data_IF_590334748978
#
_entry.id   IF_590334748978
#
_cell.length_a   1.000
_cell.length_b   1.000
_cell.length_c   1.000
_cell.angle_alpha   90.00
_cell.angle_beta   90.00
_cell.angle_gamma   90.00
#
_symmetry.space_group_name_H-M   'P 1'
#
loop_
_entity.id
_entity.type
_entity.pdbx_description
1 polymer ?
#
# COMPACT_ATOMS: atom_id res chain seq x y z
N UNK A 1 -9.78 -24.16 -33.90
CA UNK A 1 -9.47 -25.54 -34.29
C UNK A 1 -9.96 -26.01 -32.97
N UNK A 2 -11.34 -26.57 -32.73
CA UNK A 2 -12.13 -27.06 -31.39
C UNK A 2 -10.87 -28.20 -31.16
N UNK A 3 -10.83 -28.93 -31.24
CA UNK A 3 -10.14 -30.45 -31.53
C UNK A 3 -8.67 -30.22 -30.67
N UNK A 4 -7.63 -29.25 -31.40
CA UNK A 4 -6.70 -28.62 -30.89
C UNK A 4 -6.82 -28.36 -29.53
N UNK A 5 -7.68 -27.30 -29.38
CA UNK A 5 -7.86 -26.38 -27.78
C UNK A 5 -8.65 -27.50 -26.96
N UNK A 6 -9.19 -28.59 -27.20
CA UNK A 6 -9.77 -29.43 -26.31
C UNK A 6 -8.74 -30.48 -26.12
N UNK A 7 -7.92 -31.23 -26.80
CA UNK A 7 -6.40 -31.92 -26.72
C UNK A 7 -5.53 -31.29 -25.90
N UNK A 8 -5.35 -29.76 -26.02
CA UNK A 8 -4.63 -28.58 -25.54
C UNK A 8 -4.65 -29.02 -23.66
N UNK A 9 -5.94 -28.34 -23.34
CA UNK A 9 -6.24 -28.32 -22.03
C UNK A 9 -6.34 -30.36 -21.44
N UNK A 10 -6.95 -30.73 -22.07
CA UNK A 10 -6.88 -32.21 -21.67
C UNK A 10 -5.93 -32.91 -21.48
N UNK A 11 -4.67 -33.20 -22.26
CA UNK A 11 -3.28 -33.17 -22.34
C UNK A 11 -2.37 -33.31 -21.71
N UNK A 12 -2.30 -31.69 -21.72
CA UNK A 12 -1.45 -30.88 -21.31
C UNK A 12 -1.80 -30.31 -19.99
N UNK A 13 -2.92 -29.18 -20.02
CA UNK A 13 -2.95 -28.63 -18.57
C UNK A 13 -3.60 -29.57 -17.33
N UNK A 14 -4.60 -30.33 -18.07
CA UNK A 14 -5.87 -30.86 -16.74
C UNK A 14 -4.86 -31.88 -15.75
N UNK A 15 -3.62 -32.61 -16.69
CA UNK A 15 -2.87 -33.47 -15.75
C UNK A 15 -1.77 -32.86 -15.12
N UNK A 16 -1.73 -31.51 -15.46
CA UNK A 16 -0.99 -30.80 -14.32
C UNK A 16 -1.59 -29.99 -13.23
N UNK A 17 -2.64 -29.86 -13.11
CA UNK A 17 -3.73 -29.02 -12.47
C UNK A 17 -3.73 -30.37 -11.52
N UNK A 18 -4.22 -31.66 -11.98
CA UNK A 18 -4.27 -32.91 -10.96
C UNK A 18 -3.28 -32.90 -10.54
N UNK A 19 -1.88 -32.26 -10.72
CA UNK A 19 -0.99 -32.51 -10.11
C UNK A 19 -0.54 -31.38 -9.14
N UNK A 20 -1.53 -30.62 -9.00
CA UNK A 20 -1.72 -29.78 -7.66
C UNK A 20 -1.10 -28.11 -8.60
N UNK A 21 -1.47 -27.62 -9.87
CA UNK A 21 -0.86 -26.42 -10.02
C UNK A 21 -2.93 -25.67 -9.94
N UNK A 22 -1.92 -24.75 -9.11
CA UNK A 22 -3.27 -23.55 -8.75
C UNK A 22 -3.44 -22.94 -9.43
N UNK A 23 -2.90 -22.08 -10.43
CA UNK A 23 -3.53 -21.35 -11.29
C UNK A 23 -1.93 -20.93 -12.77
N UNK A 24 -2.48 -20.62 -13.70
CA UNK A 24 -1.77 -20.48 -15.20
C UNK A 24 -1.29 -19.12 -14.91
N UNK A 25 -0.20 -19.22 -15.40
CA UNK A 25 0.54 -17.79 -15.98
C UNK A 25 0.76 -17.75 -17.44
N UNK A 26 0.27 -16.78 -18.17
CA UNK A 26 0.25 -16.82 -19.61
C UNK A 26 1.04 -15.82 -20.06
N UNK A 27 2.26 -15.87 -20.35
CA UNK A 27 3.34 -14.84 -20.53
C UNK A 27 2.96 -14.24 -21.28
N UNK A 28 3.12 -15.02 -22.74
CA UNK A 28 3.01 -14.96 -24.21
C UNK A 28 4.00 -13.65 -24.81
N UNK A 29 4.82 -13.64 -24.99
CA UNK A 29 6.29 -12.36 -25.41
C UNK A 29 6.13 -12.31 -27.01
N UNK A 30 5.89 -13.34 -27.99
CA UNK A 30 5.88 -13.82 -29.07
C UNK A 30 5.34 -12.60 -30.24
N UNK A 31 4.97 -11.84 -30.05
CA UNK A 31 4.93 -10.72 -30.98
C UNK A 31 3.24 -10.42 -31.22
N UNK A 32 3.49 -8.98 -31.34
CA UNK A 32 2.21 -8.16 -31.78
C UNK A 32 1.49 -8.78 -32.84
N UNK A 33 0.06 -8.46 -33.54
CA UNK A 33 -0.17 -8.92 -34.72
C UNK A 33 0.16 -8.14 -35.59
N UNK A 34 1.12 -8.40 -36.85
CA UNK A 34 1.73 -7.47 -37.38
C UNK A 34 0.81 -7.22 -39.06
N UNK A 35 -0.04 -7.91 -39.23
CA UNK A 35 -1.07 -7.02 -40.07
C UNK A 35 -2.74 -7.51 -39.34
N UNK A 36 -3.67 -6.53 -40.43
CA UNK A 36 -4.79 -7.20 -40.01
C UNK A 36 -5.22 -8.93 -40.43
N UNK A 37 -4.56 -9.54 -40.81
CA UNK A 37 -4.67 -10.62 -41.04
C UNK A 37 -4.29 -11.82 -39.84
N UNK A 38 -3.33 -11.37 -38.86
CA UNK A 38 -2.83 -11.88 -37.50
C UNK A 38 -3.72 -11.81 -36.43
N UNK A 39 -4.24 -12.44 -35.35
CA UNK A 39 -4.90 -12.14 -34.26
C UNK A 39 -3.79 -12.79 -33.10
N UNK A 40 -3.33 -11.47 -32.30
CA UNK A 40 -2.71 -11.58 -31.29
C UNK A 40 -3.41 -12.54 -30.36
N UNK A 41 -3.02 -13.63 -30.22
CA UNK A 41 -3.26 -14.83 -29.48
C UNK A 41 -3.89 -14.30 -27.92
N UNK A 42 -3.08 -13.89 -27.25
CA UNK A 42 -3.11 -13.57 -25.84
C UNK A 42 -4.64 -13.02 -25.24
N UNK A 43 -5.40 -12.33 -25.88
CA UNK A 43 -6.73 -12.10 -25.42
C UNK A 43 -7.57 -13.58 -25.80
N UNK A 44 -7.19 -14.22 -26.77
CA UNK A 44 -8.10 -15.87 -27.20
C UNK A 44 -7.83 -16.69 -25.69
N UNK A 45 -6.22 -16.74 -25.38
CA UNK A 45 -5.38 -17.10 -24.27
C UNK A 45 -6.38 -17.36 -23.08
N UNK A 46 -6.22 -15.99 -22.78
CA UNK A 46 -7.13 -15.60 -21.55
C UNK A 46 -8.22 -16.17 -21.34
N UNK A 47 -9.17 -15.85 -22.60
CA UNK A 47 -10.42 -16.35 -22.38
C UNK A 47 -10.80 -17.68 -22.31
N UNK A 48 -9.64 -18.45 -23.18
CA UNK A 48 -9.45 -19.97 -22.96
C UNK A 48 -9.50 -20.60 -21.80
N UNK A 49 -8.04 -20.08 -21.08
CA UNK A 49 -7.60 -20.60 -19.87
C UNK A 49 -9.01 -20.51 -18.51
N UNK A 50 -9.32 -19.09 -18.38
CA UNK A 50 -10.05 -18.61 -17.59
C UNK A 50 -11.46 -19.31 -17.88
N UNK A 51 -11.65 -19.51 -18.59
CA UNK A 51 -13.14 -20.48 -18.92
C UNK A 51 -12.78 -21.91 -18.52
N UNK A 52 -11.86 -22.40 -19.01
CA UNK A 52 -11.61 -23.86 -19.11
C UNK A 52 -11.46 -23.95 -17.62
N UNK A 53 -10.54 -23.01 -16.58
CA UNK A 53 -10.55 -23.33 -15.07
C UNK A 53 -11.60 -22.84 -13.91
N UNK A 54 -12.25 -22.36 -14.62
CA UNK A 54 -13.79 -21.82 -14.09
C UNK A 54 -14.59 -23.07 -14.02
N UNK A 55 -14.60 -24.37 -14.83
CA UNK A 55 -15.05 -25.19 -15.07
C UNK A 55 -14.88 -26.65 -13.56
N UNK A 56 -13.53 -26.18 -13.10
CA UNK A 56 -13.12 -27.39 -11.84
C UNK A 56 -13.20 -26.14 -10.90
N UNK A 57 -12.90 -24.63 -10.94
CA UNK A 57 -12.35 -24.10 -9.74
C UNK A 57 -13.07 -23.04 -9.17
N UNK A 58 -14.56 -22.97 -10.17
CA UNK A 58 -15.68 -21.77 -10.04
C UNK A 58 -15.08 -20.42 -9.96
N UNK A 59 -15.27 -20.28 -8.77
CA UNK A 59 -15.11 -18.94 -8.45
C UNK A 59 -13.97 -18.20 -8.08
N UNK A 60 -13.17 -19.46 -8.28
CA UNK A 60 -11.29 -19.69 -7.48
C UNK A 60 -10.90 -19.47 -8.92
N UNK A 61 -11.12 -19.28 -9.92
CA UNK A 61 -10.34 -19.73 -10.88
C UNK A 61 -9.84 -18.03 -10.96
N UNK A 62 -7.87 -18.23 -11.33
CA UNK A 62 -7.39 -16.92 -11.68
C UNK A 62 -5.97 -17.44 -12.50
N UNK A 63 -5.96 -16.79 -13.37
CA UNK A 63 -4.80 -16.90 -14.15
C UNK A 63 -3.98 -14.92 -14.30
N UNK A 64 -2.50 -15.23 -14.04
CA UNK A 64 -2.02 -14.39 -14.54
C UNK A 64 -1.40 -13.97 -15.81
N UNK A 65 -1.64 -12.65 -16.28
CA UNK A 65 -1.09 -12.36 -18.27
C UNK A 65 -0.69 -11.04 -18.25
N UNK A 66 0.18 -11.26 -19.19
CA UNK A 66 -0.17 -9.65 -19.95
C UNK A 66 -1.02 -8.84 -20.41
N UNK A 67 -0.52 -7.41 -20.37
CA UNK A 67 -1.69 -6.52 -21.28
C UNK A 67 -1.84 -7.56 -22.35
N UNK A 68 -3.38 -7.60 -22.50
CA UNK A 68 -3.94 -8.09 -24.18
C UNK A 68 -4.82 -6.58 -24.57
N UNK A 69 -5.13 -5.87 -24.09
CA UNK A 69 -5.70 -4.39 -24.47
C UNK A 69 -7.12 -4.16 -23.33
N UNK A 70 -8.00 -3.46 -23.71
CA UNK A 70 -9.24 -3.18 -22.99
C UNK A 70 -10.07 -4.00 -22.71
N UNK A 71 -10.32 -4.01 -21.87
CA UNK A 71 -11.82 -5.26 -21.42
C UNK A 71 -11.07 -6.36 -21.01
N UNK A 72 -9.99 -7.30 -21.23
CA UNK A 72 -8.96 -7.64 -20.59
C UNK A 72 -9.17 -8.64 -19.34
N UNK A 73 -9.04 -7.42 -18.67
CA UNK A 73 -9.01 -7.52 -17.22
C UNK A 73 -10.14 -8.09 -17.04
N UNK A 74 -11.00 -8.96 -17.39
CA UNK A 74 -12.79 -9.44 -16.99
C UNK A 74 -11.69 -11.12 -16.83
N UNK A 75 -10.66 -11.28 -17.04
CA UNK A 75 -9.94 -12.99 -17.03
C UNK A 75 -8.77 -13.04 -16.63
N UNK A 76 -7.50 -12.11 -16.72
CA UNK A 76 -6.46 -12.69 -15.89
C UNK A 76 -6.68 -10.66 -14.63
N UNK A 77 -5.61 -11.46 -13.86
CA UNK A 77 -4.72 -10.49 -13.49
C UNK A 77 -3.35 -9.89 -13.99
N UNK A 78 -3.69 -8.57 -14.65
CA UNK A 78 -2.71 -8.25 -15.75
C UNK A 78 -1.21 -7.70 -15.17
N UNK A 79 -0.39 -7.81 -16.02
CA UNK A 79 1.06 -7.32 -15.54
C UNK A 79 1.69 -6.27 -16.72
N UNK A 80 2.76 -5.24 -15.84
CA UNK A 80 3.65 -3.97 -16.80
C UNK A 80 4.62 -5.06 -18.04
N UNK A 81 4.76 -6.50 -17.73
CA UNK A 81 5.79 -7.11 -18.49
C UNK A 81 7.21 -6.86 -18.00
N UNK A 82 7.91 -6.87 -18.57
CA UNK A 82 9.89 -6.98 -18.47
C UNK A 82 10.45 -5.79 -18.32
N UNK A 83 10.27 -4.93 -16.63
CA UNK A 83 10.73 -3.81 -16.21
C UNK A 83 12.52 -3.58 -16.23
N UNK A 84 12.97 -2.95 -16.29
CA UNK A 84 14.51 -2.93 -16.26
C UNK A 84 14.85 -2.60 -14.72
N UNK A 85 15.25 -3.16 -13.77
CA UNK A 85 15.58 -2.56 -12.72
C UNK A 85 16.48 -1.51 -12.53
N UNK A 86 15.55 -0.58 -12.52
CA UNK A 86 16.08 1.27 -11.64
C UNK A 86 15.28 1.74 -11.40
N UNK A 87 15.70 3.05 -11.14
CA UNK A 87 14.84 4.20 -10.41
C UNK A 87 14.20 4.77 -12.11
N UNK A 88 14.31 5.19 -12.92
CA UNK A 88 13.48 5.43 -14.05
C UNK A 88 12.34 4.46 -14.30
N UNK A 89 12.31 3.20 -14.00
CA UNK A 89 11.51 2.11 -14.20
C UNK A 89 10.54 2.71 -12.68
N UNK A 90 11.15 2.20 -11.66
CA UNK A 90 10.11 3.08 -10.55
C UNK A 90 9.54 4.11 -10.44
N UNK A 91 10.04 5.20 -11.40
CA UNK A 91 9.38 6.14 -11.24
C UNK A 91 8.05 6.33 -11.94
N UNK A 92 8.10 5.15 -13.29
CA UNK A 92 7.25 5.63 -14.24
C UNK A 92 5.77 4.17 -13.37
N UNK A 93 6.50 3.43 -12.81
CA UNK A 93 5.36 1.86 -12.39
C UNK A 93 4.16 2.75 -11.24
N UNK A 94 4.19 3.56 -10.50
CA UNK A 94 3.25 3.94 -9.94
C UNK A 94 2.10 4.69 -10.60
N UNK A 95 2.37 5.23 -11.25
CA UNK A 95 1.38 6.09 -12.38
C UNK A 95 1.15 5.27 -13.58
N UNK A 96 1.78 3.76 -14.08
CA UNK A 96 1.35 2.55 -14.81
C UNK A 96 0.29 1.94 -14.11
N UNK A 97 0.54 1.89 -12.62
CA UNK A 97 -0.06 0.85 -11.94
C UNK A 97 -1.76 1.66 -11.41
N UNK A 98 -1.74 3.11 -10.85
CA UNK A 98 -2.91 3.63 -10.80
C UNK A 98 -3.58 4.06 -11.82
N UNK A 99 -3.18 4.13 -13.65
CA UNK A 99 -3.84 4.36 -14.35
C UNK A 99 -4.36 3.55 -15.43
N UNK A 100 -3.81 1.75 -14.51
CA UNK A 100 -4.35 0.97 -15.30
C UNK A 100 -5.92 0.85 -14.56
N UNK A 101 -6.30 1.08 -13.91
CA UNK A 101 -8.09 1.28 -13.44
C UNK A 101 -8.38 2.25 -14.08
N UNK A 102 -8.33 3.22 -15.16
CA UNK A 102 -8.80 4.01 -16.08
C UNK A 102 -9.60 2.99 -17.53
N UNK A 103 -9.54 1.54 -17.52
CA UNK A 103 -9.27 0.68 -18.62
C UNK A 103 -9.67 -1.02 -17.68
N UNK A 104 -10.35 -0.59 -16.76
CA UNK A 104 -10.93 -1.45 -15.55
C UNK A 104 -9.59 -2.78 -15.07
N UNK A 105 -8.31 -2.67 -15.04
CA UNK A 105 -7.35 -3.47 -14.54
C UNK A 105 -7.17 -2.90 -13.26
N UNK A 106 -8.03 -3.58 -12.02
CA UNK A 106 -8.38 -2.67 -11.00
C UNK A 106 -7.52 -3.59 -9.98
N UNK A 107 -6.72 -5.19 -10.20
CA UNK A 107 -6.00 -5.92 -9.53
C UNK A 107 -4.73 -5.70 -10.54
N UNK A 108 -3.98 -4.50 -10.87
CA UNK A 108 -2.23 -4.46 -11.10
C UNK A 108 -1.25 -5.15 -10.96
N UNK A 109 -0.63 -5.82 -11.67
CA UNK A 109 0.47 -6.15 -11.09
C UNK A 109 1.97 -5.71 -11.98
N UNK A 110 3.35 -5.61 -11.14
CA UNK A 110 4.05 -5.19 -11.89
C UNK A 110 5.24 -6.11 -10.85
N UNK A 111 6.17 -6.36 -11.49
CA UNK A 111 7.65 -6.91 -10.87
C UNK A 111 8.24 -6.12 -9.86
N UNK A 112 8.16 -6.43 -9.00
CA UNK A 112 9.11 -5.60 -7.80
C UNK A 112 10.31 -5.24 -7.64
N UNK A 113 10.72 -4.17 -7.52
CA UNK A 113 12.48 -4.33 -8.06
C UNK A 113 13.02 -4.70 -8.85
N UNK A 114 12.26 -4.37 -10.59
CA UNK A 114 12.71 -5.14 -11.49
C UNK A 114 12.67 -6.21 -11.89
N UNK A 115 12.47 -6.72 -13.27
CA UNK A 115 12.49 -7.44 -14.15
C UNK A 115 14.01 -8.17 -14.25
N UNK A 116 14.60 -7.24 -15.03
CA UNK A 116 15.81 -7.43 -15.91
C UNK A 116 17.34 -6.48 -16.18
N UNK A 117 18.25 -6.90 -16.00
CA UNK A 117 19.11 -5.90 -16.30
C UNK A 117 19.43 -4.88 -15.13
N UNK A 118 20.09 -3.66 -15.13
CA UNK A 118 20.29 -2.66 -13.88
C UNK A 118 21.67 -3.48 -13.28
N UNK A 119 21.69 -2.78 -11.95
CA UNK A 119 22.82 -3.01 -11.08
C UNK A 119 22.18 -3.45 -9.82
N UNK A 120 22.81 -4.04 -8.72
CA UNK A 120 22.38 -4.26 -7.68
C UNK A 120 22.43 -2.86 -6.84
N UNK A 121 20.95 -2.99 -6.09
CA UNK A 121 20.81 -1.34 -5.61
C UNK A 121 19.36 -1.84 -4.78
N UNK A 122 19.93 -2.22 -3.02
CA UNK A 122 19.70 -2.31 -1.74
C UNK A 122 18.44 -1.19 -2.21
N UNK A 123 18.50 -0.07 -1.86
CA UNK A 123 17.52 0.95 -1.77
C UNK A 123 16.63 0.77 -3.04
N UNK A 124 16.51 0.73 -4.17
CA UNK A 124 15.96 0.83 -5.36
C UNK A 124 14.63 -0.30 -4.78
N UNK A 125 15.40 -1.84 -4.43
CA UNK A 125 14.46 -2.88 -4.14
C UNK A 125 13.62 -2.42 -3.38
N UNK A 126 14.31 -2.17 -1.93
CA UNK A 126 13.60 -1.53 -1.23
C UNK A 126 12.09 -0.68 -1.61
N UNK A 127 12.44 0.49 -2.12
CA UNK A 127 11.93 1.26 -2.07
C UNK A 127 10.50 1.02 -3.29
N UNK A 128 11.16 0.34 -4.48
CA UNK A 128 9.67 -0.36 -5.03
C UNK A 128 8.78 -1.44 -4.23
N UNK A 129 9.76 -2.31 -3.43
CA UNK A 129 8.83 -3.36 -2.21
C UNK A 129 8.04 -2.40 -1.37
N UNK A 130 8.32 -1.79 -0.68
CA UNK A 130 7.67 -0.57 0.23
C UNK A 130 6.29 0.06 -1.08
N UNK A 131 6.29 0.71 -1.88
CA UNK A 131 5.50 1.04 -2.73
C UNK A 131 4.81 -0.08 -3.28
N UNK A 132 5.07 -1.64 -3.83
CA UNK A 132 4.90 -2.85 -3.73
C UNK A 132 3.68 -3.23 -3.00
N UNK A 133 3.74 -3.17 -1.68
CA UNK A 133 3.20 -3.19 -0.36
C UNK A 133 1.70 -2.81 -0.39
N UNK A 134 2.25 -1.56 -1.04
CA UNK A 134 0.86 -0.19 -1.46
C UNK A 134 -0.03 -0.66 -2.89
N UNK A 135 0.42 -1.89 -3.67
CA UNK A 135 0.15 -1.71 -5.18
C UNK A 135 -1.12 -2.96 -5.04
N UNK A 136 -1.75 -3.44 -5.65
CA UNK A 136 -3.22 -4.40 -5.91
C UNK A 136 -2.52 -5.75 -5.95
N UNK A 137 -1.73 -5.77 -6.61
CA UNK A 137 -0.61 -7.20 -6.43
C UNK A 137 0.80 -7.05 -6.16
N UNK A 138 0.98 -7.70 -4.80
CA UNK A 138 2.60 -7.59 -4.36
C UNK A 138 2.90 -9.00 -4.93
N UNK A 139 4.15 -8.79 -6.10
CA UNK A 139 4.75 -10.31 -6.55
C UNK A 139 6.19 -9.54 -6.98
N UNK A 140 7.22 -10.63 -6.27
CA UNK A 140 8.34 -10.16 -6.33
C UNK A 140 8.81 -11.16 -7.57
N UNK A 141 9.31 -10.80 -8.62
CA UNK A 141 9.51 -11.69 -9.81
C UNK A 141 10.83 -10.67 -10.84
N UNK A 142 11.28 -11.74 -11.34
CA UNK A 142 12.59 -11.32 -12.08
C UNK A 142 12.93 -12.39 -13.23
N UNK A 143 13.97 -12.42 -13.98
CA UNK A 143 14.61 -13.36 -14.85
C UNK A 143 15.26 -13.79 -13.92
N UNK A 144 15.55 -14.92 -14.64
CA UNK A 144 16.70 -16.36 -14.41
C UNK A 144 17.80 -15.86 -14.07
N UNK A 145 18.37 -14.71 -13.07
CA UNK A 145 19.69 -13.93 -12.63
C UNK A 145 20.15 -14.55 -11.24
N UNK A 146 20.84 -15.34 -11.02
CA UNK A 146 21.23 -15.53 -9.65
C UNK A 146 21.12 -14.31 -8.56
N UNK A 147 21.81 -13.47 -9.33
CA UNK A 147 21.91 -11.57 -8.52
C UNK A 147 21.34 -11.25 -8.45
N UNK A 148 19.98 -11.78 -9.46
CA UNK A 148 18.74 -10.55 -9.41
C UNK A 148 17.48 -10.76 -8.36
N UNK A 149 17.99 -11.80 -7.31
CA UNK A 149 17.17 -12.92 -6.34
C UNK A 149 16.39 -11.25 -5.35
N UNK A 150 15.44 -11.28 -5.34
CA UNK A 150 14.03 -10.34 -5.03
C UNK A 150 13.79 -10.32 -3.49
N UNK A 151 14.51 -11.66 -2.88
CA UNK A 151 13.40 -11.80 -1.77
C UNK A 151 14.43 -10.95 0.09
N UNK A 152 13.62 -11.34 0.79
CA UNK A 152 14.60 -9.58 1.66
C UNK A 152 15.88 -10.41 2.18
N UNK A 153 15.54 -11.58 2.52
CA UNK A 153 17.26 -11.99 2.98
C UNK A 153 18.39 -12.08 1.76
N UNK A 154 18.30 -12.19 0.66
CA UNK A 154 19.28 -11.64 -0.37
C UNK A 154 20.25 -10.45 -0.24
N UNK A 155 19.41 -9.65 0.86
CA UNK A 155 20.26 -7.48 0.95
C UNK A 155 20.78 -8.04 2.33
N UNK A 156 21.48 -6.42 2.44
CA UNK A 156 22.06 -6.19 3.95
C UNK A 156 21.07 -6.15 4.98
N UNK A 157 21.64 -6.28 6.28
CA UNK A 157 20.61 -6.60 7.20
C UNK A 157 19.75 -5.64 7.58
N UNK A 158 20.06 -3.93 7.62
CA UNK A 158 18.83 -2.93 7.49
C UNK A 158 17.94 -3.19 6.13
N UNK A 159 18.24 -3.54 5.23
CA UNK A 159 17.24 -3.44 4.11
C UNK A 159 15.93 -4.65 4.21
N UNK A 160 17.01 -5.87 4.72
CA UNK A 160 15.97 -7.31 5.10
C UNK A 160 15.33 -6.68 6.03
N UNK A 161 15.50 -6.15 7.04
CA UNK A 161 14.88 -5.99 8.33
C UNK A 161 13.63 -4.70 7.87
N UNK A 162 13.84 -3.73 6.92
CA UNK A 162 12.96 -3.00 6.39
C UNK A 162 11.80 -4.02 5.63
N UNK A 163 12.02 -4.40 4.41
CA UNK A 163 11.64 -5.50 3.88
C UNK A 163 10.44 -5.94 4.46
N UNK A 164 11.07 -7.11 5.41
CA UNK A 164 10.60 -8.14 6.04
C UNK A 164 9.07 -7.49 7.03
N UNK A 165 9.59 -6.73 7.38
CA UNK A 165 8.41 -5.17 7.95
C UNK A 165 7.36 -4.54 7.10
N UNK A 166 8.12 -4.54 5.97
CA UNK A 166 6.57 -3.88 4.86
C UNK A 166 5.65 -5.12 4.35
N UNK A 167 6.72 -6.71 4.09
CA UNK A 167 5.89 -7.83 3.64
C UNK A 167 4.86 -8.31 4.45
N UNK A 168 5.27 -7.70 6.27
CA UNK A 168 4.48 -8.49 7.43
C UNK A 168 3.21 -7.23 7.47
N UNK A 169 3.33 -6.38 6.93
CA UNK A 169 2.38 -5.12 7.21
C UNK A 169 1.45 -5.50 5.76
N UNK A 170 1.87 -6.12 4.42
CA UNK A 170 0.67 -6.47 3.73
C UNK A 170 0.38 -7.49 4.57
N UNK A 171 0.38 -8.92 5.26
CA UNK A 171 -0.51 -9.72 5.30
C UNK A 171 -0.78 -9.02 6.21
N UNK A 172 -0.99 -8.19 7.13
CA UNK A 172 -1.88 -7.56 8.20
C UNK A 172 -3.16 -6.62 7.52
N UNK A 173 -2.96 -6.10 6.34
CA UNK A 173 -3.63 -5.45 5.27
C UNK A 173 -4.79 -6.33 4.98
N UNK A 174 -4.36 -7.93 5.14
CA UNK A 174 -5.63 -8.37 4.45
C UNK A 174 -7.06 -8.65 4.74
N UNK A 175 -7.37 -8.14 5.78
CA UNK A 175 -8.94 -7.70 6.22
C UNK A 175 -9.06 -6.24 4.99
N UNK A 176 -8.07 -5.24 4.75
CA UNK A 176 -8.65 -4.19 4.43
C UNK A 176 -8.58 -4.14 2.78
N UNK A 177 -7.61 -5.35 2.39
CA UNK A 177 -7.20 -6.08 0.99
C UNK A 177 -8.80 -6.69 0.21
N UNK A 178 -9.25 -7.94 0.97
CA UNK A 178 -10.21 -8.20 1.11
C UNK A 178 -11.39 -7.02 1.25
N UNK A 179 -11.95 -6.01 1.88
CA UNK A 179 -13.06 -5.19 1.62
C UNK A 179 -12.64 -4.76 0.59
N UNK A 180 -11.71 -4.07 0.30
CA UNK A 180 -11.35 -3.59 -1.14
C UNK A 180 -11.87 -4.63 -2.53
N UNK A 181 -11.47 -6.09 -2.36
CA UNK A 181 -11.84 -7.03 -3.28
C UNK A 181 -13.62 -7.23 -3.33
N UNK A 182 -14.13 -7.46 -2.13
CA UNK A 182 -15.51 -7.30 -2.13
C UNK A 182 -16.41 -6.12 -2.75
N UNK A 183 -16.27 -5.34 -2.85
CA UNK A 183 -16.36 -3.46 -3.62
C UNK A 183 -15.94 -3.45 -4.65
N UNK A 184 -14.52 -4.31 -4.98
CA UNK A 184 -14.19 -3.77 -6.47
C UNK A 184 -15.28 -5.04 -7.24
N UNK A 185 -15.11 -6.25 -6.98
CA UNK A 185 -16.30 -7.11 -7.56
C UNK A 185 -17.84 -6.89 -7.81
N UNK A 186 -18.00 -6.25 -6.53
CA UNK A 186 -19.52 -5.83 -6.36
C UNK A 186 -20.24 -4.50 -6.62
N UNK A 187 -19.12 -3.36 -6.85
CA UNK A 187 -19.10 -2.32 -6.45
C UNK A 187 -18.58 -1.37 -7.94
N UNK A 188 -17.68 -2.24 -8.72
CA UNK A 188 -16.29 -2.20 -9.38
C UNK A 188 -15.75 -0.68 -9.26
N UNK A 189 -15.64 -0.37 -7.55
CA UNK A 189 -14.54 0.54 -7.29
C UNK A 189 -13.35 -0.22 -6.69
N UNK A 190 -12.08 0.27 -7.79
CA UNK A 190 -10.90 -0.13 -7.60
C UNK A 190 -10.40 -0.07 -6.34
N UNK A 191 -9.27 -0.83 -5.90
CA UNK A 191 -8.69 -0.37 -4.33
C UNK A 191 -7.53 0.60 -4.48
N UNK A 192 -7.43 0.76 -5.80
CA UNK A 192 -6.09 2.02 -6.15
C UNK A 192 -7.31 3.29 -7.30
N UNK A 193 -7.33 4.36 -6.68
CA UNK A 193 -7.91 5.33 -7.08
C UNK A 193 -7.21 6.64 -8.10
N UNK A 194 -6.31 6.91 -9.02
CA UNK A 194 -5.85 8.05 -9.20
C UNK A 194 -6.36 9.09 -8.65
N UNK A 195 -5.97 9.99 -7.83
CA UNK A 195 -6.18 11.51 -6.93
C UNK A 195 -7.54 12.28 -7.80
N UNK A 196 -6.98 12.16 -9.62
CA UNK A 196 -8.20 12.87 -9.89
C UNK A 196 -9.05 11.83 -9.74
N UNK A 197 -10.06 10.70 -9.57
CA UNK A 197 -10.95 10.53 -9.49
C UNK A 197 -12.02 11.11 -8.89
N UNK A 198 -11.20 11.25 -7.69
CA UNK A 198 -11.86 11.93 -6.49
C UNK A 198 -11.97 13.93 -6.69
N UNK A 199 -10.95 13.69 -7.21
CA UNK A 199 -10.90 15.54 -7.40
C UNK A 199 -10.69 16.11 -8.92
N UNK A 200 -11.68 15.57 -9.97
CA UNK A 200 -11.92 15.72 -11.27
C UNK A 200 -11.11 17.47 -11.59
N UNK A 201 -11.66 18.05 -10.74
CA UNK A 201 -11.64 19.93 -11.21
C UNK A 201 -10.81 20.18 -10.70
N UNK A 202 -9.59 19.60 -9.49
CA UNK A 202 -8.33 20.08 -9.53
C UNK A 202 -7.31 19.64 -9.99
N UNK A 203 -6.43 20.54 -10.78
CA UNK A 203 -5.08 20.60 -11.39
C UNK A 203 -4.29 19.67 -11.03
N UNK A 204 -3.92 20.21 -9.83
CA UNK A 204 -2.68 19.29 -8.52
C UNK A 204 -2.87 17.74 -8.69
N UNK A 205 -4.40 17.26 -8.89
CA UNK A 205 -4.60 15.93 -8.62
C UNK A 205 -3.72 15.69 -9.93
N UNK A 206 -4.08 16.22 -11.14
CA UNK A 206 -3.72 15.58 -12.58
C UNK A 206 -1.62 15.72 -12.78
N UNK A 207 -1.29 16.66 -12.02
CA UNK A 207 0.01 16.82 -11.85
C UNK A 207 0.95 16.22 -11.33
N UNK A 208 0.52 15.67 -9.70
CA UNK A 208 1.19 14.29 -9.26
C UNK A 208 0.25 13.23 -9.97
N UNK A 209 1.42 12.72 -10.77
CA UNK A 209 0.79 11.52 -11.23
C UNK A 209 0.95 10.02 -10.40
N UNK A 210 1.50 10.23 -9.66
CA UNK A 210 2.12 9.08 -8.65
C UNK A 210 1.75 8.18 -7.77
N UNK A 211 0.97 9.79 -7.08
CA UNK A 211 0.01 9.89 -5.99
C UNK A 211 -1.01 9.14 -6.39
N UNK A 212 -1.91 8.06 -5.21
CA UNK A 212 -3.36 7.53 -5.84
C UNK A 212 -3.65 7.41 -4.14
N UNK A 213 -5.25 7.25 -3.67
CA UNK A 213 -5.46 6.58 -3.12
C UNK A 213 -5.67 5.11 -3.06
N UNK A 214 -5.28 4.76 -1.95
CA UNK A 214 -5.36 3.26 -1.88
C UNK A 214 -6.42 2.72 -0.59
N UNK A 215 -8.02 2.21 -1.27
CA UNK A 215 -8.75 1.98 -0.60
C UNK A 215 -9.17 3.26 -0.11
N UNK A 216 -10.15 2.95 0.40
CA UNK A 216 -11.59 4.25 1.24
C UNK A 216 -10.45 5.27 2.01
N UNK A 217 -9.32 4.59 2.83
CA UNK A 217 -8.85 5.47 3.76
C UNK A 217 -7.57 6.09 3.64
N UNK A 218 -6.53 5.61 2.74
CA UNK A 218 -5.55 6.08 2.72
C UNK A 218 -4.60 6.31 1.34
N UNK A 219 -4.02 7.68 1.19
CA UNK A 219 -3.38 8.40 0.41
C UNK A 219 -2.12 7.92 0.02
N UNK A 220 -1.52 7.63 -1.07
CA UNK A 220 -0.15 6.88 -1.05
C UNK A 220 0.86 7.98 -2.01
N UNK A 221 2.04 8.54 -1.77
CA UNK A 221 3.04 9.19 -2.17
C UNK A 221 4.21 8.36 -2.75
N UNK A 222 4.75 7.65 -3.72
CA UNK A 222 5.40 7.08 -3.77
C UNK A 222 7.07 7.65 -3.95
N UNK A 223 8.20 6.87 -3.25
CA UNK A 223 9.20 7.71 -3.53
C UNK A 223 9.80 6.61 -4.64
N UNK A 224 9.99 7.55 -5.40
CA UNK A 224 11.17 7.11 -6.80
C UNK A 224 12.17 7.62 -7.17
N UNK A 225 12.84 7.93 -6.07
CA UNK A 225 14.27 8.70 -6.48
C UNK A 225 14.69 8.37 -5.25
N UNK A 226 16.32 8.01 -4.96
CA UNK A 226 17.37 7.43 -4.18
C UNK A 226 17.25 8.47 -2.98
N UNK A 227 17.77 8.21 -1.71
CA UNK A 227 17.97 8.80 -0.93
C UNK A 227 19.12 9.94 -0.48
N UNK A 228 18.92 11.45 -0.21
CA UNK A 228 19.69 12.16 -0.36
C UNK A 228 20.68 11.98 0.52
N UNK A 229 22.44 12.06 -0.04
CA UNK A 229 23.58 11.76 0.71
C UNK A 229 23.88 12.45 1.85
N UNK A 230 23.45 13.56 2.36
CA UNK A 230 23.99 13.59 3.28
C UNK A 230 22.72 14.12 4.66
N UNK A 231 21.27 13.88 4.42
CA UNK A 231 20.68 13.52 5.12
C UNK A 231 20.15 11.94 5.57
N UNK A 232 20.52 10.93 4.24
CA UNK A 232 20.13 9.67 4.38
C UNK A 232 18.80 9.84 3.96
N UNK A 233 18.15 10.69 3.88
CA UNK A 233 15.99 10.65 3.94
C UNK A 233 16.04 10.33 2.24
N UNK A 234 14.96 9.50 1.52
CA UNK A 234 14.67 9.90 0.49
C UNK A 234 13.25 10.93 0.86
N UNK A 235 12.79 11.15 -0.46
CA UNK A 235 11.80 11.99 -0.68
C UNK A 235 10.48 11.95 -1.74
N UNK A 236 9.52 12.18 -1.61
CA UNK A 236 8.47 12.65 -2.25
C UNK A 236 7.49 13.31 -2.08
N UNK A 237 7.18 14.11 -3.42
CA UNK A 237 6.44 15.63 -3.71
C UNK A 237 4.90 14.83 -4.04
N UNK A 238 3.76 15.26 -2.94
CA UNK A 238 2.39 15.11 -4.11
C UNK A 238 1.59 16.18 -3.13
N UNK A 239 0.37 16.13 -3.50
CA UNK A 239 -1.02 16.82 -3.07
C UNK A 239 -1.66 16.38 -2.39
N UNK A 240 -1.59 17.07 -1.57
CA UNK A 240 -2.50 16.14 0.04
C UNK A 240 -3.66 17.20 -0.41
N UNK A 241 -5.10 16.33 -0.86
CA UNK A 241 -6.55 17.13 -0.65
C UNK A 241 -7.12 17.60 0.19
N UNK A 242 -8.23 18.42 -0.14
CA UNK A 242 -8.29 18.97 1.35
C UNK A 242 -9.12 18.49 2.60
N UNK A 243 -8.63 18.69 3.68
CA UNK A 243 -9.22 18.05 4.76
C UNK A 243 -7.84 18.18 5.77
N UNK A 244 -7.96 17.24 6.89
CA UNK A 244 -6.51 16.95 7.37
C UNK A 244 -6.34 15.36 7.03
N UNK A 245 -4.66 15.07 7.10
CA UNK A 245 -4.37 13.81 7.31
C UNK A 245 -3.33 13.10 8.02
N UNK A 246 -3.30 12.22 8.63
CA UNK A 246 -2.23 11.84 9.45
C UNK A 246 -1.57 10.59 8.90
N UNK A 247 -0.41 10.79 8.90
CA UNK A 247 0.90 10.03 8.39
C UNK A 247 0.68 8.56 9.28
N UNK A 248 0.81 7.35 8.45
CA UNK A 248 0.51 5.90 9.10
C UNK A 248 1.80 5.65 9.85
N UNK A 249 3.15 6.47 9.35
CA UNK A 249 4.60 6.02 10.11
C UNK A 249 4.84 6.52 10.60
N UNK A 250 4.89 8.25 10.71
CA UNK A 250 5.37 8.75 11.37
C UNK A 250 4.08 10.00 12.42
N UNK A 251 3.07 9.67 12.28
CA UNK A 251 1.73 10.41 12.76
C UNK A 251 1.67 11.29 12.96
N UNK A 252 2.87 12.39 12.11
CA UNK A 252 2.56 13.72 11.57
C UNK A 252 1.13 14.21 10.78
N UNK A 253 0.27 15.28 11.20
CA UNK A 253 -0.91 15.53 10.31
C UNK A 253 -0.54 16.68 9.75
N UNK A 254 -0.86 16.38 8.53
CA UNK A 254 -0.83 17.45 7.54
C UNK A 254 -2.38 18.13 6.69
N UNK A 255 -2.80 19.50 6.74
CA UNK A 255 -3.73 20.18 6.26
C UNK A 255 -3.54 20.55 5.24
N UNK A 256 -4.19 20.05 4.06
CA UNK A 256 -4.50 20.09 2.93
C UNK A 256 -5.74 20.90 2.48
N UNK A 257 -5.76 21.84 1.23
CA UNK A 257 -5.29 21.25 0.29
C UNK A 257 -3.85 21.97 0.26
N UNK A 258 -2.68 20.96 -0.20
CA UNK A 258 -1.08 21.70 -0.05
C UNK A 258 -0.80 20.89 -0.45
N UNK A 259 0.46 21.27 -1.31
CA UNK A 259 1.91 20.19 -2.00
C UNK A 259 3.09 20.16 -1.04
N UNK A 260 3.12 18.51 -0.73
CA UNK A 260 3.66 18.59 0.70
C UNK A 260 5.28 17.89 0.11
N UNK A 261 6.48 17.64 0.36
CA UNK A 261 7.47 17.09 0.31
C UNK A 261 7.67 16.57 1.29
N UNK A 262 7.90 14.93 1.14
CA UNK A 262 7.75 14.05 2.35
C UNK A 262 9.31 13.40 2.40
N UNK A 263 9.63 13.49 3.25
CA UNK A 263 10.80 12.89 4.26
C UNK A 263 11.32 11.45 4.80
N UNK A 264 11.88 10.25 4.79
CA UNK A 264 11.52 9.05 5.04
C UNK A 264 12.42 8.29 4.94
N UNK A 265 12.97 7.73 6.32
CA UNK A 265 13.84 7.32 5.96
C UNK A 265 13.62 5.89 5.81
N UNK A 266 14.63 4.74 5.67
CA UNK A 266 14.65 3.13 4.89
C UNK A 266 13.10 2.64 5.97
N UNK A 267 12.53 2.86 6.80
CA UNK A 267 11.38 2.08 7.69
C UNK A 267 10.21 2.55 7.58
N UNK A 268 10.00 3.82 6.42
CA UNK A 268 8.67 4.63 6.75
C UNK A 268 8.51 4.83 4.79
N UNK A 269 7.15 5.04 5.13
CA UNK A 269 6.97 5.60 3.10
C UNK A 269 5.93 6.41 4.08
N UNK A 270 5.74 7.39 2.59
CA UNK A 270 4.78 8.61 2.62
C UNK A 270 3.29 7.60 2.55
N UNK A 271 2.61 7.57 3.14
CA UNK A 271 1.17 6.90 3.47
C UNK A 271 0.53 8.00 4.32
N UNK A 272 -0.98 8.38 3.88
CA UNK A 272 -1.55 9.37 4.92
C UNK A 272 -2.84 8.80 5.09
N UNK A 273 -3.48 8.58 6.45
CA UNK A 273 -4.62 8.56 6.42
C UNK A 273 -5.59 9.27 6.81
N UNK A 274 -6.71 9.49 5.85
CA UNK A 274 -7.66 10.41 6.35
C UNK A 274 -7.93 10.97 7.41
N UNK A 275 -8.97 12.02 8.28
CA UNK A 275 -9.53 12.33 8.91
C UNK A 275 -10.49 11.75 9.62
N UNK A 276 -10.13 10.72 10.92
CA UNK A 276 -10.90 9.77 11.32
C UNK A 276 -10.44 8.56 10.78
N UNK A 277 -10.21 8.72 10.03
CA UNK A 277 -9.38 7.07 9.28
C UNK A 277 -9.46 5.79 10.40
N UNK A 278 -10.03 4.65 9.92
CA UNK A 278 -9.95 2.99 10.31
C UNK A 278 -9.31 2.63 9.62
N UNK A 279 -8.43 1.84 10.18
CA UNK A 279 -7.45 0.74 9.51
C UNK A 279 -7.69 -0.73 9.97
N UNK A 280 -8.69 -1.63 9.52
CA UNK A 280 -8.18 -3.06 10.14
C UNK A 280 -6.98 -3.25 9.86
N UNK A 281 -6.06 -4.47 10.72
CA UNK A 281 -5.30 -5.03 10.84
C UNK A 281 -5.72 -6.43 10.98
N UNK A 282 -5.08 -7.80 10.27
CA UNK A 282 -4.90 -8.99 11.18
C UNK A 282 -3.69 -8.67 11.87
N UNK A 283 -3.62 -9.04 13.23
CA UNK A 283 -2.63 -9.47 14.14
C UNK A 283 -1.49 -10.45 13.76
N UNK A 284 -1.79 -11.18 13.37
CA UNK A 284 -0.83 -12.39 12.87
C UNK A 284 -0.34 -12.51 11.56
N UNK A 285 0.72 -11.84 11.07
CA UNK A 285 1.29 -11.65 9.29
C UNK A 285 1.30 -12.92 9.09
N UNK A 286 1.86 -14.49 9.72
CA UNK A 286 2.25 -15.33 9.58
C UNK A 286 0.86 -16.35 9.44
N UNK A 287 -0.61 -16.03 10.15
CA UNK A 287 -1.74 -16.66 9.95
C UNK A 287 -1.92 -17.40 8.34
N UNK A 288 -2.97 -18.45 8.45
CA UNK A 288 -3.22 -18.73 6.88
C UNK A 288 -4.50 -17.56 6.57
N UNK A 289 -4.02 -17.46 5.52
CA UNK A 289 -4.73 -16.18 4.85
C UNK A 289 -6.09 -16.24 4.05
N UNK A 290 -6.33 -17.81 4.36
CA UNK A 290 -7.80 -18.61 3.87
C UNK A 290 -8.73 -18.43 4.70
N UNK A 291 -8.89 -18.68 6.01
CA UNK A 291 -9.36 -18.00 6.93
C UNK A 291 -9.34 -16.82 7.71
N UNK A 292 -10.96 -16.68 8.10
CA UNK A 292 -10.66 -14.77 8.84
C UNK A 292 -9.88 -15.38 10.22
N UNK A 293 -9.33 -13.98 10.08
CA UNK A 293 -8.05 -13.77 11.36
C UNK A 293 -8.61 -14.01 13.01
N UNK A 294 -8.47 -14.53 13.90
CA UNK A 294 -8.91 -14.88 15.24
C UNK A 294 -8.76 -13.80 15.80
N UNK A 295 -7.16 -12.65 15.67
CA UNK A 295 -6.97 -11.47 16.28
C UNK A 295 -6.82 -10.15 15.28
N UNK A 296 -7.51 -9.70 15.34
CA UNK A 296 -7.03 -7.85 14.86
C UNK A 296 -7.09 -6.79 15.62
N UNK A 297 -5.73 -5.65 15.14
CA UNK A 297 -5.98 -4.61 15.54
C UNK A 297 -6.75 -3.45 14.90
N UNK A 298 -7.88 -2.68 15.33
CA UNK A 298 -8.04 -1.39 14.06
C UNK A 298 -7.40 -0.18 14.94
N UNK A 299 -6.58 0.49 14.08
CA UNK A 299 -6.02 1.26 14.00
C UNK A 299 -7.15 2.74 13.80
N UNK A 300 -6.89 3.62 14.81
CA UNK A 300 -8.05 4.58 15.02
C UNK A 300 -7.09 5.70 14.52
N UNK A 301 -7.37 6.77 14.05
CA UNK A 301 -6.83 8.10 13.63
C UNK A 301 -7.56 9.12 13.93
N UNK A 302 -6.70 10.34 14.78
CA UNK A 302 -7.53 11.86 14.58
C UNK A 302 -8.42 12.26 14.06
N UNK A 303 -9.00 13.16 14.24
CA UNK A 303 -9.82 14.21 13.19
C UNK A 303 -11.30 14.26 13.48
N UNK A 304 -12.11 13.93 12.29
CA UNK A 304 -13.75 14.24 12.15
C UNK A 304 -14.08 12.72 12.64
N UNK A 305 -15.37 12.44 13.01
CA UNK A 305 -16.20 11.09 13.12
C UNK A 305 -16.09 10.55 12.18
N UNK A 306 -15.98 9.19 12.06
CA UNK A 306 -15.57 8.70 10.58
C UNK A 306 -16.31 7.07 10.68
N UNK A 307 -16.24 6.10 10.11
CA UNK A 307 -16.65 4.81 9.82
C UNK A 307 -16.58 4.38 8.79
N UNK A 308 -16.09 3.08 9.05
CA UNK A 308 -15.19 2.21 8.15
C UNK A 308 -16.66 1.13 7.87
N UNK A 309 -16.82 0.34 7.10
CA UNK A 309 -17.46 -1.29 7.15
C UNK A 309 -16.16 -2.11 6.59
N UNK A 310 -15.50 -3.32 7.63
CA UNK A 310 -15.23 -4.21 7.00
C UNK A 310 -15.95 -5.46 6.56
N UNK A 311 -15.97 -6.03 5.28
CA UNK A 311 -15.98 -6.60 4.44
C UNK A 311 -15.82 -8.21 4.63
N UNK A 312 -16.28 -9.54 4.96
CA UNK A 312 -15.72 -10.72 5.04
C UNK A 312 -16.40 -11.45 4.53
N UNK A 313 -16.23 -12.79 4.03
CA UNK A 313 -16.42 -13.52 3.06
C UNK A 313 -15.86 -15.25 3.05
N UNK A 314 -16.61 -15.97 3.17
CA UNK A 314 -16.14 -17.04 2.86
C UNK A 314 -17.11 -17.81 2.24
N UNK A 315 -16.42 -19.51 1.96
CA UNK A 315 -17.67 -20.73 1.13
C UNK A 315 -19.08 -20.49 1.61
N UNK A 316 -18.78 -19.98 3.23
CA UNK A 316 -20.21 -20.70 3.91
C UNK A 316 -21.06 -19.21 4.27
N UNK A 317 -20.60 -18.15 3.12
CA UNK A 317 -21.44 -16.82 3.09
C UNK A 317 -20.63 -15.70 3.35
N UNK A 318 -21.31 -14.37 3.59
CA UNK A 318 -20.75 -13.22 4.29
C UNK A 318 -21.05 -12.75 5.39
N UNK A 319 -20.02 -12.07 5.88
CA UNK A 319 -20.28 -10.79 7.23
C UNK A 319 -19.82 -9.58 6.90
N UNK A 320 -20.71 -8.04 7.64
CA UNK A 320 -19.80 -6.92 7.67
C UNK A 320 -20.07 -6.59 9.28
N UNK A 321 -18.66 -6.10 9.23
CA UNK A 321 -18.30 -5.69 10.94
C UNK A 321 -18.07 -3.46 10.21
N UNK A 322 -18.91 -3.20 11.31
CA UNK A 322 -19.09 -1.67 11.32
C UNK A 322 -18.16 -0.95 12.26
N UNK A 323 -17.42 -0.62 11.83
CA UNK A 323 -16.47 0.20 12.96
C UNK A 323 -16.89 1.51 13.17
N UNK A 324 -17.50 2.36 14.02
CA UNK A 324 -17.37 3.79 13.96
C UNK A 324 -16.85 4.50 15.20
N UNK A 325 -16.40 5.45 14.69
CA UNK A 325 -15.00 6.16 15.17
C UNK A 325 -15.39 8.20 15.50
N UNK A 326 -15.61 8.30 17.06
CA UNK A 326 -15.85 9.79 16.94
C UNK A 326 -14.33 10.13 18.00
N UNK A 327 -13.39 10.47 17.32
CA UNK A 327 -12.25 11.39 18.19
C UNK A 327 -12.33 12.53 19.23
N UNK A 328 -13.36 12.98 18.83
CA UNK A 328 -13.83 14.10 19.97
C UNK A 328 -14.64 13.81 21.21
N UNK A 329 -15.74 12.75 20.82
CA UNK A 329 -16.45 12.37 22.06
C UNK A 329 -15.59 11.76 22.63
N UNK A 330 -14.47 11.05 22.46
CA UNK A 330 -14.02 9.60 22.38
C UNK A 330 -14.23 8.47 22.72
N UNK A 331 -15.55 8.43 20.75
CA UNK A 331 -16.38 7.13 21.42
C UNK A 331 -16.21 6.20 20.38
N UNK A 332 -15.89 5.08 20.70
CA UNK A 332 -15.97 4.00 19.74
C UNK A 332 -17.25 2.79 19.52
N UNK A 333 -17.73 2.44 18.16
CA UNK A 333 -18.90 1.92 18.18
C UNK A 333 -18.31 0.75 16.92
N UNK A 334 -18.72 -0.73 17.50
CA UNK A 334 -18.87 -1.41 16.20
C UNK A 334 -20.22 -2.11 16.29
N UNK A 335 -20.36 -2.68 15.25
CA UNK A 335 -21.88 -3.08 15.05
C UNK A 335 -21.42 -4.26 13.98
N UNK A 336 -22.09 -5.26 14.37
CA UNK A 336 -21.93 -6.39 13.65
C UNK A 336 -22.45 -7.41 12.81
N UNK A 337 -22.77 -8.14 11.53
CA UNK A 337 -23.63 -8.76 11.03
C UNK A 337 -23.57 -9.97 9.77
N UNK A 338 -23.48 -10.79 10.84
CA UNK A 338 -23.30 -12.29 10.37
C UNK A 338 -24.30 -13.61 10.81
N UNK A 339 -24.82 -13.00 9.33
CA UNK A 339 -26.10 -14.42 9.27
C UNK A 339 -25.66 -15.17 9.28
N UNK A 340 -24.59 -15.53 8.63
CA UNK A 340 -23.83 -16.86 8.23
C UNK A 340 -22.77 -17.74 9.39
N UNK A 341 -22.92 -16.86 10.66
CA UNK A 341 -21.95 -17.04 11.67
C UNK A 341 -20.76 -17.46 11.03
N UNK A 342 -19.67 -17.08 10.22
CA UNK A 342 -18.84 -16.96 9.90
C UNK A 342 -17.43 -16.75 10.41
N UNK A 343 -17.73 -15.24 11.05
CA UNK A 343 -17.12 -14.42 12.19
C UNK A 343 -16.26 -15.77 13.29
N UNK A 344 -15.14 -15.56 12.85
CA UNK A 344 -14.39 -16.56 14.57
C UNK A 344 -15.18 -16.66 15.59
N UNK A 345 -15.29 -17.66 16.24
CA UNK A 345 -15.84 -17.88 17.44
C UNK A 345 -15.14 -17.03 18.92
N UNK A 346 -13.53 -16.68 18.27
CA UNK A 346 -12.62 -16.40 19.22
C UNK A 346 -12.07 -14.97 18.96
N UNK A 347 -12.90 -14.55 17.78
CA UNK A 347 -12.57 -13.11 17.26
C UNK A 347 -12.28 -12.33 18.05
N UNK A 348 -10.92 -11.51 18.23
CA UNK A 348 -10.99 -10.23 19.01
C UNK A 348 -10.66 -9.39 18.46
N UNK A 349 -10.44 -8.04 19.02
CA UNK A 349 -10.05 -6.84 18.64
C UNK A 349 -9.50 -5.64 19.60
N UNK A 350 -8.18 -5.62 19.33
CA UNK A 350 -7.69 -4.59 20.08
C UNK A 350 -7.75 -3.15 19.22
N UNK A 351 -8.10 -1.97 19.98
CA UNK A 351 -7.79 -0.60 19.54
C UNK A 351 -6.18 -0.13 19.49
N UNK A 352 -6.01 0.56 18.24
CA UNK A 352 -4.39 1.55 18.56
C UNK A 352 -5.31 2.75 18.48
N UNK A 353 -5.19 3.42 19.21
CA UNK A 353 -5.27 5.08 18.88
C UNK A 353 -3.78 5.87 18.61
N UNK A 354 -4.38 6.88 17.04
CA UNK A 354 -2.81 7.08 17.04
C UNK A 354 -2.61 8.57 17.60
N UNK A 355 -1.25 9.03 18.40
CA UNK A 355 -1.21 10.13 19.29
C UNK A 355 -2.05 9.85 20.43
N UNK A 356 -2.61 8.76 21.04
CA UNK A 356 -2.85 8.86 22.35
C UNK A 356 -2.56 7.51 23.43
N UNK A 357 -1.85 7.47 24.17
CA UNK A 357 -0.83 6.57 25.34
C UNK A 357 -2.04 5.44 25.69
N UNK A 358 -3.38 5.54 25.41
CA UNK A 358 -4.22 4.89 26.33
C UNK A 358 -4.18 3.23 25.83
N UNK A 359 -3.92 2.46 26.21
CA UNK A 359 -3.70 1.20 26.22
C UNK A 359 -5.10 0.13 26.51
N UNK A 360 -5.55 -0.13 25.62
CA UNK A 360 -7.19 -1.09 26.19
C UNK A 360 -6.71 -2.25 26.13
N UNK A 361 -7.31 -2.97 26.92
CA UNK A 361 -7.34 -4.84 26.70
C UNK A 361 -8.19 -5.04 25.44
N UNK A 362 -8.14 -6.18 24.73
CA UNK A 362 -8.63 -6.73 23.63
C UNK A 362 -10.58 -7.26 24.47
N UNK A 363 -10.97 -6.64 23.20
CA UNK A 363 -12.64 -7.35 23.54
C UNK A 363 -12.98 -8.08 22.81
N UNK A 364 -14.51 -8.68 22.80
CA UNK A 364 -14.79 -9.92 21.37
C UNK A 364 -15.21 -8.99 20.75
N UNK A 365 -15.10 -9.45 19.07
CA UNK A 365 -15.40 -8.92 17.89
C UNK A 365 -16.59 -9.49 17.16
N UNK A 366 -17.09 -10.14 18.00
CA UNK A 366 -18.82 -11.32 17.67
C UNK A 366 -20.11 -10.22 17.67
N UNK A 367 -19.86 -9.32 19.05
CA UNK A 367 -20.91 -8.59 19.59
C UNK A 367 -20.86 -7.14 19.38
N UNK A 368 -22.20 -6.56 18.95
CA UNK A 368 -21.66 -4.88 18.72
C UNK A 368 -21.33 -4.57 20.22
N UNK A 369 -20.30 -3.39 20.14
CA UNK A 369 -19.43 -2.88 21.16
C UNK A 369 -20.16 -1.16 21.07
N UNK A 370 -19.91 -0.76 22.08
CA UNK A 370 -20.14 0.91 22.03
C UNK A 370 -19.07 1.11 23.67
N UNK A 371 -18.12 1.95 23.43
CA UNK A 371 -17.07 1.92 24.30
C UNK A 371 -16.64 3.77 24.24
N UNK A 372 -16.28 4.00 25.57
CA UNK A 372 -16.57 5.67 25.99
C UNK A 372 -15.16 5.14 26.23
N UNK A 373 -14.02 5.85 25.50
CA UNK A 373 -12.68 5.95 25.34
C UNK A 373 -12.09 7.06 26.69
N UNK A 374 -11.21 6.79 27.58
CA UNK A 374 -10.33 7.82 28.32
C UNK A 374 -8.79 8.07 27.25
N UNK A 375 -8.97 9.54 26.75
CA UNK A 375 -7.76 9.36 25.82
C UNK A 375 -6.98 9.91 26.42
N UNK A 376 -5.75 9.63 26.95
CA UNK A 376 -4.42 10.69 27.55
C UNK A 376 -3.63 10.55 26.02
N UNK A 377 -3.55 12.01 25.49
CA UNK A 377 -3.11 12.47 24.69
C UNK A 377 -1.37 12.27 24.75
N UNK A 378 -0.67 12.04 23.65
CA UNK A 378 0.79 11.85 23.66
C UNK A 378 1.55 13.30 23.57
N UNK A 379 2.32 13.47 24.54
CA UNK A 379 3.16 14.60 24.01
C UNK A 379 3.71 15.01 22.76
N UNK A 380 3.11 15.28 21.67
CA UNK A 380 3.36 15.54 20.12
C UNK A 380 4.68 16.49 20.25
N UNK A 381 4.80 17.59 20.94
CA UNK A 381 6.31 18.16 21.04
C UNK A 381 7.39 17.32 20.97
N UNK A 382 7.59 16.69 22.31
CA UNK A 382 8.56 15.61 22.65
C UNK A 382 8.81 14.36 21.36
N UNK A 383 7.79 14.10 20.44
CA UNK A 383 7.82 13.01 19.39
C UNK A 383 8.36 14.28 18.34
N UNK A 384 8.09 14.93 18.09
CA UNK A 384 8.21 16.05 16.83
C UNK A 384 9.69 16.33 17.19
N UNK A 385 10.18 17.05 18.24
CA UNK A 385 11.78 16.83 18.84
C UNK A 385 12.64 15.31 19.02
N UNK A 386 12.03 14.55 18.64
CA UNK A 386 12.53 13.04 18.72
C UNK A 386 12.94 12.93 17.25
N UNK A 387 12.07 12.99 16.32
CA UNK A 387 11.83 12.99 14.75
C UNK A 387 13.38 13.91 14.83
N UNK A 388 13.04 15.36 14.56
CA UNK A 388 14.18 16.21 14.25
C UNK A 388 15.48 15.86 14.67
N UNK A 389 15.75 15.53 16.21
CA UNK A 389 16.91 15.00 16.55
C UNK A 389 17.57 13.89 15.47
N UNK A 390 16.55 12.76 15.81
CA UNK A 390 17.26 11.13 14.22
C UNK A 390 17.53 11.92 13.07
N UNK A 391 16.82 12.80 12.48
CA UNK A 391 17.48 13.48 11.12
C UNK A 391 18.91 14.08 11.37
N UNK A 392 18.44 14.99 12.55
CA UNK A 392 19.91 15.35 12.76
C UNK A 392 21.54 15.07 13.29
N UNK A 393 21.16 13.66 13.62
CA UNK A 393 22.23 12.71 14.48
C UNK A 393 22.58 12.16 13.03
N UNK A 394 22.09 11.90 11.81
CA UNK A 394 22.52 11.19 10.60
C UNK A 394 22.70 11.60 9.97
N UNK A 395 22.12 13.37 9.76
CA UNK A 395 23.31 14.08 8.62
C UNK A 395 24.62 14.41 8.84
N UNK A 396 25.11 14.06 7.73
CA UNK A 396 26.37 14.62 7.15
C UNK A 396 26.87 15.71 7.24
N UNK A 397 26.58 16.02 8.22
CA UNK A 397 26.97 17.96 8.46
C UNK A 397 28.00 18.21 9.87
N UNK A 398 28.62 18.89 9.58
CA UNK A 398 29.67 19.08 11.03
C UNK A 398 28.22 19.30 12.10
N UNK A 399 29.27 18.74 13.76
CA UNK A 399 28.69 18.74 14.74
C UNK A 399 28.09 20.09 15.38
N UNK A 400 28.70 21.28 14.90
CA UNK A 400 28.76 22.30 15.74
C UNK A 400 27.55 23.24 14.61
N UNK A 401 27.12 22.90 13.79
CA UNK A 401 25.99 22.51 12.89
C UNK A 401 24.65 22.28 13.01
N UNK A 402 24.92 21.11 13.78
CA UNK A 402 23.67 20.07 14.43
C UNK A 402 23.30 21.32 15.76
N UNK A 403 24.48 21.12 16.31
CA UNK A 403 24.11 21.66 17.76
C UNK A 403 23.63 22.89 17.65
N UNK A 404 23.66 23.92 16.78
CA UNK A 404 23.07 25.12 16.70
C UNK A 404 21.84 24.98 16.27
N UNK A 405 21.67 23.97 15.36
CA UNK A 405 20.65 24.02 14.81
C UNK A 405 19.33 23.42 15.84
N UNK A 406 19.90 22.05 16.27
CA UNK A 406 19.00 21.63 17.70
C UNK A 406 18.66 22.54 18.87
N UNK A 407 19.46 23.74 19.13
CA UNK A 407 19.04 24.85 20.10
C UNK A 407 18.30 25.29 19.83
N UNK A 408 18.32 25.87 18.33
CA UNK A 408 16.87 26.66 17.38
C UNK A 408 16.00 26.19 17.77
N UNK A 409 16.12 24.50 17.69
CA UNK A 409 14.43 23.78 17.34
C UNK A 409 14.41 24.11 19.11
N UNK A 410 14.95 23.67 19.88
CA UNK A 410 14.44 23.45 21.11
C UNK A 410 14.21 24.71 21.82
N UNK A 411 14.84 25.89 21.65
CA UNK A 411 14.95 26.86 22.98
C UNK A 411 13.98 27.92 22.16
N UNK A 412 13.06 27.69 21.04
CA UNK A 412 12.68 28.94 19.90
C UNK A 412 11.44 28.40 19.73
N UNK A 413 10.42 29.08 19.26
CA UNK A 413 9.26 28.80 19.27
C UNK A 413 9.62 28.50 17.72
N UNK A 414 8.50 27.61 16.45
CA UNK A 414 8.51 27.13 15.86
C UNK A 414 8.81 28.00 14.42
N UNK A 415 7.83 28.97 14.77
CA UNK A 415 8.43 29.90 13.43
C UNK A 415 9.59 30.84 13.40
N UNK A 416 10.25 30.81 14.45
CA UNK A 416 11.42 31.35 14.68
C UNK A 416 12.91 30.81 14.62
N UNK A 417 12.26 29.05 14.79
CA UNK A 417 13.27 28.02 14.59
C UNK A 417 13.44 27.44 12.85
N UNK A 418 12.10 27.89 12.19
CA UNK A 418 12.21 27.76 10.70
C UNK A 418 12.94 28.66 9.76
N UNK A 419 12.72 29.82 10.45
CA UNK A 419 13.63 30.67 9.75
C UNK A 419 15.37 30.90 9.98
N UNK A 420 15.84 30.19 11.53
CA UNK A 420 17.16 29.33 11.43
C UNK A 420 17.39 28.46 10.58
N UNK A 421 16.56 28.00 10.75
CA UNK A 421 17.02 26.55 9.96
C UNK A 421 16.70 26.59 8.25
N UNK A 422 15.58 27.56 7.57
CA UNK A 422 16.43 27.77 6.53
C UNK A 422 17.04 28.95 6.17
N UNK A 423 17.90 29.08 6.99
CA UNK A 423 19.42 29.75 6.62
C UNK A 423 20.25 29.38 6.96
N UNK A 424 20.67 28.49 7.73
CA UNK A 424 21.73 27.39 8.17
C UNK A 424 21.86 26.60 7.84
N UNK A 425 20.55 25.79 7.69
CA UNK A 425 20.98 24.37 7.03
C UNK A 425 21.16 24.00 5.31
N UNK A 426 21.96 23.09 5.04
CA UNK A 426 21.66 23.15 3.92
C UNK A 426 20.22 22.70 3.10
N UNK A 427 20.38 22.65 1.93
CA UNK A 427 18.96 22.92 1.50
C UNK A 427 17.84 21.58 1.98
N UNK A 428 18.34 20.23 1.34
CA UNK A 428 17.86 18.98 1.77
C UNK A 428 17.60 18.76 3.22
N UNK A 429 18.50 19.12 4.22
CA UNK A 429 18.39 18.81 5.16
C UNK A 429 17.61 20.23 5.94
N UNK A 430 17.13 21.36 5.23
CA UNK A 430 16.16 22.41 5.60
C UNK A 430 15.14 21.80 4.97
N UNK A 431 14.71 21.74 4.40
CA UNK A 431 13.18 21.00 3.90
C UNK A 431 12.88 20.08 4.50
N UNK A 432 13.89 18.78 4.86
CA UNK A 432 13.24 17.61 5.78
C UNK A 432 13.10 17.88 7.27
N UNK A 433 13.51 18.98 7.81
CA UNK A 433 13.48 19.82 9.02
C UNK A 433 12.29 20.70 8.82
N UNK A 434 11.50 21.34 8.00
CA UNK A 434 10.74 22.18 7.44
C UNK A 434 9.23 21.25 7.49
N UNK A 435 9.29 20.03 6.92
CA UNK A 435 8.38 19.14 6.70
C UNK A 435 8.03 18.84 8.31
N UNK A 436 8.66 18.70 9.19
CA UNK A 436 8.20 18.34 10.51
C UNK A 436 8.15 19.61 11.29
N UNK A 437 8.16 21.00 11.02
CA UNK A 437 8.54 21.74 11.89
C UNK A 437 7.05 22.60 11.77
N UNK A 438 6.67 22.68 10.67
CA UNK A 438 5.68 23.40 10.17
C UNK A 438 4.34 22.67 9.64
N UNK A 439 4.20 21.58 10.06
CA UNK A 439 3.06 20.49 9.95
C UNK A 439 2.72 20.31 11.99
N UNK A 440 1.86 19.72 12.20
CA UNK A 440 1.48 19.17 13.07
C UNK A 440 1.37 18.02 13.58
#
# INVERSE_FOLDING_TARGET
>A
NRKFVQAYFNLVHHPLEKQGIDFWWLDWQQGAARSRAQIDPLWSLNVLHFLDQVKEKKDQALILSRYAGPGSHRYPIGFSGDSVASWRSLTFQPYFTATATNIGYTWWSHDIGGHMHGSYDPELSLRWLQFGVFSPIMRLHSSDNPFMGKEPWQYDLETDKSMTRFVRLRAQLVPYLATADVLTHQQGMPLIEPVYYRYPEVKEAYQFKNEYFFGSEMLVVPITAPSDDTTGLASAEGYVPAGTWTDLFTHQQYTGPAVVKFYRNKFQYPVLVRSGGIVPLADDAMAAIDDLPEAMTVTLFPGKQHAYVLHEQTAAGKAQTKFSWDPVAGTFGMTVTDPNHIIPEKRTYQLQIVGVKTTMKPFSGRFDQRLTLDLEAEDQQAIKLQHIFAILQHAKVAFDLKKQLWQSVNDMPASRAALTVASLAPATLSDALLEILLND
#
